data_IF_755789016904
#
_entry.id   IF_755789016904
#
_cell.length_a   1.000
_cell.length_b   1.000
_cell.length_c   1.000
_cell.angle_alpha   90.00
_cell.angle_beta   90.00
_cell.angle_gamma   90.00
#
_symmetry.space_group_name_H-M   'P 1'
#
loop_
_entity.id
_entity.type
_entity.pdbx_description
1 polymer ?
#
# COMPACT_ATOMS: atom_id res chain seq x y z
N UNK A 1 23.28 -7.80 -12.49
CA UNK A 1 22.39 -7.05 -12.77
C UNK A 1 21.25 -7.24 -11.47
N UNK A 2 21.63 -8.24 -10.53
CA UNK A 2 20.61 -9.12 -10.20
C UNK A 2 20.18 -9.17 -8.62
N UNK A 3 21.22 -8.35 -7.61
CA UNK A 3 21.46 -8.56 -6.10
C UNK A 3 20.00 -7.53 -5.66
N UNK A 4 19.73 -5.84 -6.17
CA UNK A 4 18.67 -5.61 -5.82
C UNK A 4 17.21 -5.85 -5.79
N UNK A 5 17.09 -6.20 -6.86
CA UNK A 5 15.56 -7.05 -7.43
C UNK A 5 15.26 -8.19 -6.32
N UNK A 6 16.40 -9.14 -5.64
CA UNK A 6 16.19 -10.27 -5.06
C UNK A 6 15.89 -9.63 -3.58
N UNK A 7 16.44 -8.53 -2.89
CA UNK A 7 16.26 -7.85 -1.41
C UNK A 7 14.76 -7.28 -1.55
N UNK A 8 13.78 -6.60 -2.44
CA UNK A 8 12.85 -6.36 -2.55
C UNK A 8 12.09 -7.60 -2.53
N UNK A 9 11.93 -8.08 -3.38
CA UNK A 9 11.57 -9.73 -3.53
C UNK A 9 11.23 -9.92 -1.80
N UNK A 10 12.29 -10.80 -1.13
CA UNK A 10 12.53 -11.03 -0.12
C UNK A 10 12.32 -10.62 0.75
N UNK A 11 11.62 -8.99 1.11
CA UNK A 11 11.95 -8.20 2.16
C UNK A 11 9.85 -8.59 2.28
N UNK A 12 9.38 -8.60 0.69
CA UNK A 12 8.18 -8.34 0.26
C UNK A 12 7.54 -9.95 0.55
N UNK A 13 8.17 -10.57 0.05
CA UNK A 13 8.30 -11.53 0.85
C UNK A 13 7.99 -12.15 2.15
N UNK A 14 8.49 -11.54 3.34
CA UNK A 14 8.73 -11.00 4.66
C UNK A 14 7.32 -10.54 5.06
N UNK A 15 6.94 -9.49 4.52
CA UNK A 15 5.22 -9.51 5.06
C UNK A 15 4.49 -10.48 4.60
N UNK A 16 4.64 -10.84 3.37
CA UNK A 16 3.45 -11.86 3.78
C UNK A 16 3.11 -13.36 4.50
N UNK A 17 4.13 -13.62 5.51
CA UNK A 17 3.55 -14.37 6.34
C UNK A 17 2.37 -14.06 7.54
N UNK A 18 2.57 -12.88 8.10
CA UNK A 18 1.55 -12.71 9.11
C UNK A 18 -0.11 -12.90 8.22
N UNK A 19 0.18 -12.10 7.34
CA UNK A 19 -1.47 -11.83 6.78
C UNK A 19 -1.85 -13.30 6.18
N UNK A 20 -0.94 -14.40 6.17
CA UNK A 20 -1.69 -15.72 5.62
C UNK A 20 -2.07 -16.12 6.93
N UNK A 21 -1.50 -16.27 8.09
CA UNK A 21 -2.11 -16.90 9.32
C UNK A 21 -3.74 -16.64 9.68
N UNK A 22 -3.98 -15.78 8.74
CA UNK A 22 -5.85 -15.24 9.43
C UNK A 22 -6.60 -15.21 8.47
N UNK A 23 -6.70 -16.27 7.56
CA UNK A 23 -7.95 -16.41 6.22
C UNK A 23 -7.86 -15.44 5.24
N UNK A 24 -6.91 -14.53 5.12
CA UNK A 24 -7.25 -13.79 3.86
C UNK A 24 -6.42 -14.62 2.43
N UNK A 25 -6.93 -14.96 1.72
CA UNK A 25 -6.66 -15.26 0.51
C UNK A 25 -5.51 -14.82 -0.23
N UNK A 26 -4.92 -15.98 -0.07
CA UNK A 26 -3.24 -15.45 -0.74
C UNK A 26 -2.77 -14.26 -2.03
N UNK A 27 -4.02 -14.52 -2.50
CA UNK A 27 -4.73 -13.58 -4.07
C UNK A 27 -4.81 -12.12 -3.24
N UNK A 28 -5.94 -11.90 -2.92
CA UNK A 28 -6.36 -10.87 -1.99
C UNK A 28 -5.48 -10.04 -0.82
N UNK A 29 -4.35 -10.86 -0.45
CA UNK A 29 -3.37 -10.25 0.39
C UNK A 29 -2.18 -9.83 -0.10
N UNK A 30 -1.98 -10.64 -1.20
CA UNK A 30 -0.94 -9.76 -2.18
C UNK A 30 -1.41 -8.58 -2.97
N UNK A 31 -2.46 -8.65 -3.10
CA UNK A 31 -2.97 -7.12 -3.87
C UNK A 31 -2.93 -5.92 -3.17
N UNK A 32 -3.50 -6.11 -2.15
CA UNK A 32 -3.42 -5.03 -0.71
C UNK A 32 -1.75 -4.89 -0.57
N UNK A 33 -0.81 -5.69 -0.42
CA UNK A 33 0.14 -5.34 -0.32
C UNK A 33 1.34 -4.47 -1.49
N UNK A 34 0.38 -5.04 -2.47
CA UNK A 34 1.18 -4.44 -3.66
C UNK A 34 0.67 -2.71 -3.64
N UNK A 35 -0.57 -2.75 -3.59
CA UNK A 35 -1.33 -0.92 -3.31
C UNK A 35 -0.18 -0.44 -1.86
N UNK A 36 -0.19 -0.78 -0.94
CA UNK A 36 0.43 -0.41 0.23
C UNK A 36 2.06 -0.23 0.08
N UNK A 37 2.82 -0.71 -1.25
CA UNK A 37 3.98 -0.88 -1.57
C UNK A 37 4.50 0.19 -2.70
N UNK A 38 3.48 -0.15 -3.22
CA UNK A 38 3.34 1.25 -4.34
C UNK A 38 3.29 2.49 -3.97
N UNK A 39 2.04 2.59 -2.73
CA UNK A 39 2.08 3.82 -2.44
C UNK A 39 3.59 4.57 -1.32
N UNK A 40 3.92 3.76 -0.39
CA UNK A 40 5.28 3.37 0.19
C UNK A 40 6.28 4.45 -0.91
N UNK A 41 6.75 3.44 -1.74
CA UNK A 41 7.74 4.00 -2.91
C UNK A 41 7.26 4.95 -3.40
N UNK A 42 6.15 5.25 -4.00
CA UNK A 42 5.92 6.81 -4.06
C UNK A 42 6.11 7.75 -3.12
N UNK A 43 6.09 7.83 -1.89
CA UNK A 43 6.87 8.67 -1.38
C UNK A 43 8.28 8.52 -0.99
N UNK A 44 8.94 7.56 -0.99
CA UNK A 44 9.98 7.31 -0.86
C UNK A 44 10.85 8.03 -2.07
N UNK A 45 10.22 8.06 -3.40
CA UNK A 45 10.87 8.59 -4.49
C UNK A 45 10.35 9.92 -4.63
N UNK A 46 9.67 10.69 -4.07
CA UNK A 46 9.31 11.48 -3.71
C UNK A 46 10.73 12.51 -3.39
N UNK A 47 11.12 11.90 -2.37
CA UNK A 47 11.89 12.42 -1.29
C UNK A 47 13.66 12.41 -2.24
N UNK A 48 14.68 13.44 -1.82
CA UNK A 48 15.71 13.36 -2.15
C UNK A 48 16.46 11.79 -1.82
N UNK A 49 17.18 11.36 -2.82
CA UNK A 49 17.58 12.12 -3.72
C UNK A 49 16.70 11.93 -5.11
N UNK A 50 16.28 11.63 -5.01
CA UNK A 50 15.22 10.92 -5.95
C UNK A 50 14.16 12.04 -6.65
N UNK A 51 13.76 12.70 -6.35
CA UNK A 51 12.46 13.87 -5.80
C UNK A 51 11.46 14.02 -7.60
N UNK A 52 11.48 12.47 -7.07
CA UNK A 52 10.41 12.19 -8.54
C UNK A 52 8.94 11.90 -7.90
N UNK A 53 8.23 13.08 -8.19
CA UNK A 53 6.92 13.48 -7.68
C UNK A 53 5.80 12.70 -8.49
N UNK A 54 4.67 11.80 -8.09
CA UNK A 54 3.55 11.48 -8.78
C UNK A 54 2.40 12.02 -8.00
N UNK A 55 1.61 12.73 -8.84
CA UNK A 55 0.80 13.25 -8.80
C UNK A 55 -0.53 13.05 -7.55
N UNK A 56 -0.23 12.27 -6.37
CA UNK A 56 -1.23 11.74 -5.60
C UNK A 56 -1.40 12.82 -4.59
N UNK A 57 -2.83 12.73 -4.02
CA UNK A 57 -3.06 13.68 -3.55
C UNK A 57 -2.79 13.95 -1.82
N UNK A 58 -2.56 14.75 -1.26
CA UNK A 58 -2.20 15.15 0.14
C UNK A 58 -2.61 14.18 1.03
N UNK A 59 -4.18 14.10 1.10
CA UNK A 59 -5.25 13.51 1.88
C UNK A 59 -5.01 12.31 1.67
N UNK A 60 -4.43 11.60 0.41
CA UNK A 60 -4.70 9.56 0.19
C UNK A 60 -2.85 9.66 0.11
N UNK A 61 -1.79 10.60 0.68
CA UNK A 61 -0.82 9.57 0.39
C UNK A 61 -0.17 8.61 1.56
N UNK A 62 0.83 8.55 1.84
CA UNK A 62 1.80 7.86 2.73
C UNK A 62 1.59 8.59 3.92
N UNK A 63 1.98 9.29 4.15
CA UNK A 63 2.46 10.37 5.65
C UNK A 63 0.81 10.26 6.14
N UNK A 64 -0.35 10.27 5.62
CA UNK A 64 -1.56 10.73 5.68
C UNK A 64 -2.00 9.21 6.42
N UNK A 65 -1.71 7.82 5.46
CA UNK A 65 -2.10 6.87 6.13
C UNK A 65 -1.46 6.40 7.04
N UNK A 66 -0.24 6.40 7.54
CA UNK A 66 0.71 6.58 8.84
C UNK A 66 0.15 6.65 10.20
N UNK A 67 -0.48 8.01 9.53
CA UNK A 67 -1.13 8.90 10.86
C UNK A 67 -2.36 8.73 11.35
N UNK A 68 -2.63 7.73 10.95
CA UNK A 68 -4.08 7.26 11.38
C UNK A 68 -4.04 5.68 12.34
N UNK A 69 -5.54 5.26 13.24
CA UNK A 69 -5.26 4.09 13.85
C UNK A 69 -6.92 3.85 13.46
N UNK A 70 -6.60 2.41 14.11
CA UNK A 70 -7.83 1.95 14.55
C UNK A 70 -9.06 2.02 13.57
N UNK A 71 -10.09 2.15 13.75
CA UNK A 71 -11.18 2.05 13.14
C UNK A 71 -10.65 3.44 11.89
N UNK A 72 -10.15 5.06 12.32
CA UNK A 72 -10.26 5.98 11.24
C UNK A 72 -9.04 5.08 10.41
N UNK A 73 -8.19 4.23 10.20
CA UNK A 73 -6.83 4.11 9.95
C UNK A 73 -8.10 2.82 8.56
N UNK A 74 -8.98 2.19 9.17
CA UNK A 74 -9.23 1.21 7.83
C UNK A 74 -10.51 2.28 6.93
N UNK A 75 -10.94 3.08 7.49
CA UNK A 75 -11.96 4.33 6.73
C UNK A 75 -11.05 4.89 6.09
N UNK A 76 -10.06 5.20 6.43
CA UNK A 76 -9.26 6.06 5.69
C UNK A 76 -8.54 4.70 4.65
N UNK A 77 -8.40 3.76 4.89
CA UNK A 77 -7.59 3.11 3.73
C UNK A 77 -8.83 2.86 2.69
N UNK A 78 -10.09 2.45 3.08
CA UNK A 78 -11.03 1.83 2.11
C UNK A 78 -10.98 3.18 1.47
N UNK A 79 -11.37 5.09 1.55
CA UNK A 79 -10.89 5.88 1.32
C UNK A 79 -10.49 6.61 0.12
N UNK A 80 -8.76 6.01 0.10
CA UNK A 80 -7.63 6.33 -0.29
C UNK A 80 -7.48 5.34 -1.58
N UNK A 81 -8.30 4.16 -1.21
CA UNK A 81 -8.30 2.83 -2.55
C UNK A 81 -9.46 3.51 -3.43
N UNK A 82 -10.38 4.11 -3.20
CA UNK A 82 -11.42 4.57 -3.84
C UNK A 82 -10.44 5.74 -4.57
N UNK A 83 -10.52 7.02 -3.76
CA UNK A 83 -9.66 8.00 -4.81
C UNK A 83 -9.25 8.14 -5.67
N UNK A 84 -7.72 6.92 -5.30
CA UNK A 84 -6.93 6.73 -6.05
C UNK A 84 -6.77 5.66 -7.38
N UNK A 85 -7.78 5.11 -7.50
CA UNK A 85 -8.38 4.20 -8.02
C UNK A 85 -9.46 4.95 -9.45
N UNK A 86 -9.35 6.52 -9.25
CA UNK A 86 -10.80 7.12 -10.24
C UNK A 86 -9.23 8.29 -10.50
N UNK A 87 -7.69 7.73 -10.42
CA UNK A 87 -7.19 8.88 -11.11
C UNK A 87 -6.58 8.22 -12.48
N UNK A 88 -6.30 9.44 -13.08
CA UNK A 88 -5.13 9.00 -14.26
C UNK A 88 -4.19 8.45 -14.62
N UNK A 89 -3.75 7.79 -15.64
CA UNK A 89 -2.56 7.37 -15.78
C UNK A 89 -2.40 6.01 -15.04
N UNK A 90 -0.98 6.16 -14.27
CA UNK A 90 -0.19 5.14 -13.47
C UNK A 90 -1.20 4.83 -12.25
N UNK A 91 -1.45 5.85 -11.50
CA UNK A 91 -1.80 5.77 -10.67
C UNK A 91 -3.67 5.01 -10.46
N UNK A 92 -4.74 5.23 -11.43
CA UNK A 92 -5.80 4.79 -11.70
C UNK A 92 -5.78 3.69 -12.34
N UNK A 93 -4.80 2.68 -13.10
CA UNK A 93 -3.96 1.38 -13.32
C UNK A 93 -4.23 0.73 -12.58
N UNK A 94 -2.91 1.35 -11.49
CA UNK A 94 -2.73 0.48 -10.16
C UNK A 94 -3.74 0.01 -9.47
N UNK A 95 -4.40 1.09 -9.51
CA UNK A 95 -5.37 1.58 -8.13
C UNK A 95 -7.05 0.77 -8.86
N UNK A 96 -7.19 0.42 -10.00
CA UNK A 96 -8.11 0.04 -10.67
C UNK A 96 -8.83 -1.07 -10.40
N UNK A 97 -10.63 -0.57 -9.65
CA UNK A 97 -11.26 -1.18 -8.93
C UNK A 97 -10.84 -2.27 -7.83
N UNK A 98 -9.62 -1.13 -7.32
CA UNK A 98 -9.48 -1.67 -5.65
C UNK A 98 -10.37 -1.50 -4.87
N UNK A 99 -10.40 -2.60 -3.84
CA UNK A 99 -11.24 -2.73 -2.93
C UNK A 99 -10.33 -2.90 -1.83
N UNK A 100 -10.89 -2.46 -0.13
CA UNK A 100 -9.70 -2.71 0.96
C UNK A 100 -10.57 -4.40 1.12
N UNK A 101 -9.41 -5.49 1.25
CA UNK A 101 -9.68 -6.82 1.34
C UNK A 101 -8.94 -7.38 3.18
N UNK A 102 -8.83 -6.27 3.84
CA UNK A 102 -8.38 -6.91 5.10
C UNK A 102 -9.19 -6.42 5.92
N UNK A 103 -9.91 -7.37 6.59
CA UNK A 103 -11.22 -7.09 7.48
C UNK A 103 -10.58 -6.97 8.70
N UNK A 104 -9.41 -7.11 9.69
CA UNK A 104 -9.13 -6.80 10.66
C UNK A 104 -7.88 -5.62 11.21
N UNK A 105 -8.42 -4.40 11.70
CA UNK A 105 -7.85 -3.33 11.55
C UNK A 105 -6.45 -3.04 12.04
N UNK A 106 -6.25 -4.40 13.24
CA UNK A 106 -5.07 -4.72 13.74
C UNK A 106 -3.89 -5.18 12.70
N UNK A 107 -4.75 -6.05 11.82
CA UNK A 107 -3.37 -6.35 10.71
C UNK A 107 -3.46 -5.29 9.60
N UNK A 108 -4.38 -4.43 9.46
CA UNK A 108 -3.58 -2.98 8.07
C UNK A 108 -2.57 -2.23 9.30
N UNK A 109 -2.81 -2.22 10.47
CA UNK A 109 -1.82 -1.15 10.92
C UNK A 109 -0.37 -2.27 11.16
N UNK A 110 -0.42 -3.33 11.36
CA UNK A 110 0.96 -4.39 11.26
C UNK A 110 1.27 -4.17 10.25
N UNK A 111 0.77 -4.30 8.68
CA UNK A 111 1.24 -4.29 7.61
C UNK A 111 1.88 -2.88 7.11
N UNK A 112 1.44 -1.95 8.01
CA UNK A 112 1.94 -0.43 7.51
C UNK A 112 3.16 0.24 8.48
N UNK A 113 3.28 -0.76 10.02
CA UNK A 113 4.20 -0.49 10.73
C UNK A 113 5.40 -1.35 10.17
#
# INVERSE_FOLDING_TARGET
MSSSTSIIVSKVWSFCNPLRDVGVGYGDYLEQLTYLLFLKMADEYSRPPHNRRLNIPEEYNWPSLTARKGAELELHYVNLLRELSTQKGILGQIFTKSQNKIQDPAMLAKVID
#
